data_IF_142649878603
#
_entry.id   IF_142649878603
#
_cell.length_a   1.000
_cell.length_b   1.000
_cell.length_c   1.000
_cell.angle_alpha   90.00
_cell.angle_beta   90.00
_cell.angle_gamma   90.00
#
_symmetry.space_group_name_H-M   'P 1'
#
loop_
_entity.id
_entity.type
_entity.pdbx_description
1 polymer ?
#
# COMPACT_ATOMS: atom_id res chain seq x y z
N UNK A 1 -5.47 0.16 -6.42
CA UNK A 1 -3.13 0.48 -5.92
C UNK A 1 -2.67 -0.37 -5.28
N UNK A 2 -3.30 -0.83 -3.87
CA UNK A 2 -2.67 -1.90 -2.84
C UNK A 2 -2.36 -3.40 -3.56
N UNK A 3 -3.16 -3.99 -4.45
CA UNK A 3 -2.87 -4.85 -4.78
C UNK A 3 -1.84 -4.81 -6.11
N UNK A 4 -1.64 -3.51 -6.93
CA UNK A 4 -1.21 -3.25 -8.11
C UNK A 4 0.34 -3.09 -7.28
N UNK A 5 0.90 -2.69 -6.19
CA UNK A 5 1.98 -1.92 -5.58
C UNK A 5 1.78 -3.28 -4.81
N UNK A 6 1.51 -4.44 -4.36
CA UNK A 6 1.85 -5.36 -3.37
C UNK A 6 2.70 -6.52 -4.33
N UNK A 7 2.16 -6.60 -5.92
CA UNK A 7 2.62 -7.71 -7.09
C UNK A 7 3.57 -6.69 -7.48
N UNK A 8 4.03 -5.70 -7.48
CA UNK A 8 5.28 -5.06 -8.30
C UNK A 8 6.37 -5.19 -7.16
N UNK A 9 6.09 -5.56 -5.48
CA UNK A 9 6.66 -5.83 -5.05
C UNK A 9 7.29 -7.30 -4.52
N UNK A 10 6.62 -8.16 -5.51
CA UNK A 10 7.00 -9.51 -5.67
C UNK A 10 5.65 -10.44 -4.96
N UNK A 11 4.78 -9.65 -4.42
CA UNK A 11 3.70 -10.70 -3.89
C UNK A 11 2.81 -11.94 -4.74
N UNK A 12 2.60 -13.03 -3.88
CA UNK A 12 1.71 -13.67 -4.69
C UNK A 12 0.51 -13.12 -5.05
N UNK A 13 -0.63 -13.49 -5.88
CA UNK A 13 -2.05 -13.16 -5.92
C UNK A 13 -3.07 -12.87 -4.11
N UNK A 14 -2.44 -13.91 -3.76
CA UNK A 14 -3.36 -13.86 -1.77
C UNK A 14 -2.83 -12.95 -1.30
N UNK A 15 -1.34 -12.74 -1.37
CA UNK A 15 -0.65 -11.61 -0.49
C UNK A 15 -1.36 -10.39 -1.20
N UNK A 16 -1.31 -10.59 -2.47
CA UNK A 16 -2.07 -8.79 -3.16
C UNK A 16 -3.37 -9.00 -2.70
N UNK A 17 -4.30 -9.60 -2.73
CA UNK A 17 -5.60 -9.79 -2.50
C UNK A 17 -5.93 -9.58 -0.54
N UNK A 18 -4.72 -10.01 0.25
CA UNK A 18 -4.49 -9.45 1.70
C UNK A 18 -4.41 -8.37 1.85
N UNK A 19 -3.41 -7.46 0.70
CA UNK A 19 -3.04 -5.99 0.55
C UNK A 19 -4.02 -5.09 0.27
N UNK A 20 -5.22 -5.62 -0.33
CA UNK A 20 -6.25 -4.72 -0.97
C UNK A 20 -6.94 -4.76 0.29
N UNK A 21 -7.76 -5.48 1.31
CA UNK A 21 -7.91 -5.39 2.24
C UNK A 21 -7.65 -4.60 3.02
N UNK A 22 -6.00 -4.52 3.26
CA UNK A 22 -5.36 -3.89 4.41
C UNK A 22 -5.24 -2.38 4.12
N UNK A 23 -5.76 -2.18 2.41
CA UNK A 23 -5.42 -0.62 2.18
C UNK A 23 -6.84 0.26 3.02
N UNK A 24 -7.53 -0.68 3.47
CA UNK A 24 -8.94 -0.03 4.00
C UNK A 24 -8.74 0.41 5.54
N UNK A 25 -7.54 -0.12 6.28
CA UNK A 25 -7.20 -0.04 7.15
C UNK A 25 -7.37 1.39 8.05
N UNK A 26 -6.45 2.32 7.59
CA UNK A 26 -6.17 3.85 8.09
C UNK A 26 -7.44 4.39 7.85
N UNK A 27 -8.66 4.25 7.13
CA UNK A 27 -9.81 4.92 6.98
C UNK A 27 -10.57 3.92 8.59
N UNK A 28 -10.51 3.08 8.63
CA UNK A 28 -10.97 1.85 9.13
C UNK A 28 -11.00 2.51 11.02
N UNK A 29 -9.52 2.75 10.66
CA UNK A 29 -8.86 3.10 12.55
C UNK A 29 -9.50 4.42 12.44
N UNK A 30 -10.06 5.03 11.78
CA UNK A 30 -10.45 6.37 11.85
C UNK A 30 -11.90 6.33 12.52
N UNK A 31 -12.71 5.82 12.04
CA UNK A 31 -14.24 5.50 12.18
C UNK A 31 -14.11 5.42 14.01
N UNK A 32 -13.02 5.08 14.83
CA UNK A 32 -13.32 4.89 15.72
C UNK A 32 -13.21 6.30 16.86
N UNK A 33 -13.43 7.51 15.77
CA UNK A 33 -13.08 8.32 16.59
C UNK A 33 -11.76 9.65 16.51
N UNK A 34 -10.50 8.80 15.67
CA UNK A 34 -9.41 9.66 15.64
C UNK A 34 -9.85 10.27 14.51
N UNK A 35 -8.71 11.53 14.38
CA UNK A 35 -8.85 12.88 13.85
C UNK A 35 -8.51 12.18 12.14
N UNK A 36 -9.46 12.84 10.94
CA UNK A 36 -8.93 12.61 9.76
C UNK A 36 -7.45 12.60 9.00
N UNK A 37 -6.87 11.52 8.27
CA UNK A 37 -5.45 11.78 8.41
C UNK A 37 -4.82 12.14 9.46
N UNK A 38 -4.89 11.60 10.50
CA UNK A 38 -3.91 11.92 11.39
C UNK A 38 -3.11 10.64 11.68
N UNK A 39 -2.95 10.55 12.97
CA UNK A 39 -2.12 9.19 13.65
C UNK A 39 -2.32 7.95 12.51
N UNK A 40 -3.49 7.67 12.03
CA UNK A 40 -4.10 6.31 11.64
C UNK A 40 -3.36 6.39 10.13
N UNK A 41 -3.06 7.69 9.33
CA UNK A 41 -2.32 8.06 8.14
C UNK A 41 -0.66 7.98 8.85
N UNK A 42 0.06 7.84 10.18
CA UNK A 42 0.85 8.45 10.41
C UNK A 42 2.02 6.80 9.52
N UNK A 43 3.02 6.62 8.78
CA UNK A 43 3.49 5.49 8.40
C UNK A 43 4.49 5.05 8.90
N UNK A 44 4.74 5.33 10.09
CA UNK A 44 6.43 4.87 11.10
C UNK A 44 5.17 3.20 11.34
N UNK A 45 4.32 3.43 12.36
CA UNK A 45 3.41 2.45 13.32
C UNK A 45 3.09 0.96 12.28
N UNK A 46 2.34 1.41 11.20
CA UNK A 46 2.43 0.58 10.35
C UNK A 46 4.03 -0.26 9.70
N UNK A 47 5.00 0.52 9.45
CA UNK A 47 6.24 -0.04 9.09
C UNK A 47 7.18 -0.88 10.23
N UNK A 48 6.86 -0.75 11.29
CA UNK A 48 7.44 -1.06 12.51
C UNK A 48 6.83 -2.58 12.32
N UNK A 49 5.28 -2.32 12.73
CA UNK A 49 4.25 -3.59 12.41
C UNK A 49 4.58 -4.79 11.43
N UNK A 50 4.79 -3.97 10.14
CA UNK A 50 4.94 -4.99 9.33
C UNK A 50 6.72 -5.55 9.09
N UNK A 51 7.45 -4.61 9.76
CA UNK A 51 8.82 -5.48 10.51
C UNK A 51 9.23 -6.39 10.90
N UNK A 52 8.37 -6.22 12.28
CA UNK A 52 8.12 -6.99 13.28
C UNK A 52 7.59 -8.34 12.84
N UNK A 53 6.23 -8.31 11.87
CA UNK A 53 5.59 -9.75 11.36
C UNK A 53 6.65 -10.00 10.78
N UNK A 54 7.46 -9.57 9.74
CA UNK A 54 8.30 -10.37 8.79
C UNK A 54 9.34 -11.18 9.47
N UNK A 55 10.05 -10.20 10.62
CA UNK A 55 11.48 -10.85 11.29
C UNK A 55 11.16 -12.02 12.12
N UNK A 56 9.72 -12.14 12.15
CA UNK A 56 9.25 -13.76 12.48
C UNK A 56 9.35 -15.04 11.36
N UNK A 57 9.86 -14.97 10.33
CA UNK A 57 9.45 -15.53 9.36
C UNK A 57 8.75 -16.81 9.27
N UNK A 58 7.45 -16.54 9.61
CA UNK A 58 6.14 -17.61 10.04
C UNK A 58 5.80 -17.01 8.41
N UNK A 59 5.07 -18.35 8.06
CA UNK A 59 3.70 -18.32 7.02
C UNK A 59 3.04 -17.31 7.56
N UNK A 60 2.38 -17.21 8.24
CA UNK A 60 0.88 -16.48 9.48
C UNK A 60 2.11 -14.88 9.55
N UNK A 61 2.95 -14.47 9.67
CA UNK A 61 3.87 -13.13 9.92
C UNK A 61 3.55 -12.56 8.51
N UNK A 62 3.87 -13.24 7.19
CA UNK A 62 4.07 -13.16 5.98
C UNK A 62 3.04 -12.41 5.62
N UNK A 63 1.95 -13.50 5.54
CA UNK A 63 0.39 -12.85 5.01
C UNK A 63 -0.08 -11.67 6.14
N UNK A 64 0.39 -11.46 7.68
CA UNK A 64 -0.59 -10.61 8.74
C UNK A 64 0.01 -9.26 7.29
N UNK A 65 1.63 -9.55 7.40
CA UNK A 65 2.70 -8.41 7.21
C UNK A 65 1.84 -7.89 5.71
N UNK A 66 2.02 -8.54 4.81
CA UNK A 66 1.41 -8.11 3.62
C UNK A 66 0.18 -7.42 3.75
N UNK A 67 -1.19 -7.87 4.17
CA UNK A 67 -2.36 -7.29 4.82
C UNK A 67 -1.75 -6.00 5.13
N UNK A 68 -1.04 -5.84 6.47
CA UNK A 68 -0.90 -4.26 6.91
C UNK A 68 -0.17 -3.16 5.59
N UNK A 69 0.74 -4.15 4.48
CA UNK A 69 1.37 -3.64 3.64
C UNK A 69 0.66 -2.48 2.34
N UNK A 70 -0.87 -3.08 2.86
CA UNK A 70 -1.91 -2.45 2.04
C UNK A 70 -2.16 -0.97 2.92
N UNK A 71 -1.90 -0.79 3.84
CA UNK A 71 -2.37 0.25 4.52
C UNK A 71 -1.36 1.66 4.73
N UNK A 72 -0.02 1.07 4.18
CA UNK A 72 1.45 2.27 3.67
C UNK A 72 0.87 2.36 1.90
N UNK A 73 0.46 1.07 1.27
CA UNK A 73 -0.21 1.34 0.17
C UNK A 73 -0.65 2.45 -0.02
N UNK A 74 -2.07 2.50 0.57
CA UNK A 74 -3.22 3.41 0.85
C UNK A 74 -2.54 4.55 1.55
N UNK A 75 -1.63 4.84 2.32
CA UNK A 75 -1.28 6.06 2.73
C UNK A 75 0.19 6.92 2.16
N UNK A 76 0.31 6.40 0.77
CA UNK A 76 1.79 6.21 -0.19
C UNK A 76 0.58 6.68 -1.20
N UNK A 77 -0.63 6.42 -1.58
CA UNK A 77 -1.31 7.09 -2.59
C UNK A 77 -1.92 8.23 -2.03
N UNK A 78 -2.26 8.43 -0.59
CA UNK A 78 -2.49 9.55 -0.16
C UNK A 78 -1.38 10.91 -0.20
N UNK A 79 -0.45 10.21 -0.20
CA UNK A 79 0.67 11.64 -0.43
C UNK A 79 0.79 12.27 -1.65
N UNK A 80 0.80 11.70 -2.87
CA UNK A 80 0.28 12.31 -3.98
C UNK A 80 -1.15 13.03 -4.22
N UNK A 81 -2.21 12.72 -2.98
CA UNK A 81 -3.45 13.77 -3.19
C UNK A 81 -3.13 15.28 -2.48
N UNK A 82 -4.36 15.97 -2.73
CA UNK A 82 -4.25 17.58 -2.21
C UNK A 82 -4.04 17.45 -0.53
N UNK A 83 -4.52 16.47 0.27
CA UNK A 83 -4.86 16.23 1.22
C UNK A 83 -3.69 15.98 1.88
N UNK A 84 -2.78 15.08 1.24
CA UNK A 84 -1.60 14.91 2.17
C UNK A 84 -1.32 13.95 3.25
N UNK A 85 -0.18 13.32 3.88
CA UNK A 85 0.04 12.64 5.12
C UNK A 85 1.08 13.22 6.03
N UNK A 86 1.19 13.13 7.48
CA UNK A 86 1.68 13.04 7.96
C UNK A 86 2.89 12.16 8.24
N UNK A 87 4.08 12.79 7.17
CA UNK A 87 5.41 11.92 7.18
C UNK A 87 6.10 11.63 8.15
N UNK A 88 6.91 13.24 8.89
CA UNK A 88 6.95 12.88 10.06
C UNK A 88 7.48 12.91 11.39
N UNK A 89 6.11 13.62 11.36
CA UNK A 89 5.47 14.14 12.58
C UNK A 89 3.78 14.07 12.59
N UNK A 90 2.78 13.36 13.30
CA UNK A 90 2.03 12.77 13.33
C UNK A 90 1.04 14.61 12.84
N UNK A 91 1.53 15.65 13.36
CA UNK A 91 0.59 16.91 13.52
C UNK A 91 1.56 17.92 12.14
N UNK A 92 2.28 17.00 11.00
CA UNK A 92 3.14 17.80 10.02
C UNK A 92 2.99 17.17 8.84
N UNK A 93 1.75 17.56 7.76
CA UNK A 93 1.29 16.88 6.79
C UNK A 93 1.90 17.90 5.66
N UNK A 94 2.74 16.24 4.56
CA UNK A 94 3.21 16.36 3.16
C UNK A 94 2.39 15.99 2.20
N UNK A 95 2.55 16.82 1.50
CA UNK A 95 1.96 16.80 0.15
C UNK A 95 2.28 16.86 -1.14
N UNK A 96 2.25 16.23 -2.08
CA UNK A 96 2.61 16.17 -3.66
C UNK A 96 1.86 17.50 -4.51
N UNK A 97 0.46 16.93 -3.86
CA UNK A 97 -0.83 17.85 -4.33
C UNK A 97 -0.66 17.73 -5.95
N UNK A 98 -0.30 16.30 -6.54
CA UNK A 98 -0.35 16.37 -7.77
C UNK A 98 -1.61 15.48 -8.40
N UNK A 99 -2.90 14.88 -7.22
CA UNK A 99 -4.14 14.53 -7.80
C UNK A 99 -4.89 14.74 -6.31
N UNK A 100 -5.98 15.17 -7.25
CA UNK A 100 -7.29 15.87 -6.73
C UNK A 100 -8.10 14.39 -6.98
N UNK A 101 -8.45 13.90 -5.17
CA UNK A 101 -9.49 13.04 -5.16
C UNK A 101 -10.80 12.81 -5.89
N UNK A 102 -11.30 12.12 -6.97
CA UNK A 102 -11.93 11.64 -7.66
C UNK A 102 -11.58 12.53 -9.43
N UNK A 103 -10.69 13.27 -9.50
CA UNK A 103 -10.12 13.32 -10.87
C UNK A 103 -9.75 12.39 -11.73
N UNK A 104 -9.65 13.04 -12.96
CA UNK A 104 -9.32 11.72 -13.76
C UNK A 104 -7.66 11.73 -13.64
N UNK A 105 -7.38 12.53 -13.17
CA UNK A 105 -5.83 12.01 -12.38
C UNK A 105 -5.24 10.84 -11.97
N UNK A 106 -6.25 10.51 -10.89
CA UNK A 106 -6.77 9.65 -9.85
C UNK A 106 -6.62 7.82 -10.80
N UNK A 107 -7.86 8.35 -11.47
CA UNK A 107 -8.21 7.06 -12.67
C UNK A 107 -7.02 6.47 -13.13
N UNK A 108 -6.27 7.47 -14.19
CA UNK A 108 -4.90 7.48 -15.01
C UNK A 108 -4.15 6.95 -13.81
N UNK A 109 -3.89 7.38 -13.02
CA UNK A 109 -2.53 6.76 -12.07
C UNK A 109 -3.01 5.27 -11.39
N UNK A 110 -4.51 4.78 -11.08
CA UNK A 110 -4.91 3.60 -11.10
C UNK A 110 -4.41 2.83 -12.05
N UNK A 111 -4.91 3.11 -13.47
CA UNK A 111 -5.07 2.17 -14.62
C UNK A 111 -3.65 2.06 -14.62
N UNK A 112 -2.97 3.16 -14.45
CA UNK A 112 -1.36 2.56 -14.84
C UNK A 112 -0.40 1.92 -13.78
N UNK A 113 -0.70 1.69 -12.65
CA UNK A 113 -0.23 0.88 -11.77
C UNK A 113 -0.87 -0.45 -12.03
N UNK A 114 -2.08 -0.63 -12.15
CA UNK A 114 -2.75 -2.03 -12.47
C UNK A 114 -2.14 -2.42 -14.08
N UNK A 115 -1.98 -1.59 -15.21
CA UNK A 115 -1.25 -2.20 -15.65
C UNK A 115 -0.09 -2.50 -16.19
N UNK A 116 0.98 -1.56 -14.93
CA UNK A 116 2.57 -2.38 -14.81
C UNK A 116 2.60 -3.90 -13.87
N UNK A 117 1.44 -3.47 -12.98
CA UNK A 117 1.40 -4.53 -12.28
C UNK A 117 1.01 -6.41 -13.08
N UNK A 118 0.03 -6.18 -14.02
CA UNK A 118 -0.36 -6.78 -14.94
C UNK A 118 0.94 -7.01 -16.01
N UNK A 119 1.69 -6.28 -16.65
CA UNK A 119 2.46 -6.91 -16.91
C UNK A 119 3.83 -7.51 -16.38
N UNK A 120 4.54 -6.96 -14.97
CA UNK A 120 5.29 -8.06 -14.52
C UNK A 120 5.15 -8.83 -14.24
N UNK A 121 3.61 -9.03 -13.88
CA UNK A 121 2.84 -10.67 -13.46
C UNK A 121 3.15 -11.47 -14.99
N UNK A 122 2.82 -11.18 -16.19
CA UNK A 122 2.82 -11.80 -17.17
C UNK A 122 4.46 -12.10 -17.69
N UNK A 123 5.29 -11.20 -17.73
CA UNK A 123 6.73 -11.09 -17.65
C UNK A 123 7.37 -12.12 -16.67
N UNK A 124 6.77 -12.47 -15.46
CA UNK A 124 7.22 -13.34 -14.56
C UNK A 124 7.04 -14.65 -14.64
N UNK A 125 5.66 -15.07 -15.44
CA UNK A 125 5.15 -16.47 -16.14
C UNK A 125 6.07 -16.16 -17.52
N UNK A 126 6.77 -15.58 -18.13
CA UNK A 126 6.98 -15.75 -19.37
C UNK A 126 8.81 -16.51 -19.34
N UNK A 127 9.07 -15.43 -18.62
CA UNK A 127 10.61 -16.03 -18.30
C UNK A 127 10.72 -17.28 -17.73
N UNK A 128 10.71 -18.60 -18.26
CA UNK A 128 11.17 -19.35 -17.48
C UNK A 128 12.53 -19.13 -16.97
N UNK A 129 12.50 -19.35 -15.27
CA UNK A 129 13.96 -19.66 -14.59
C UNK A 129 15.07 -20.17 -15.02
N UNK A 130 15.72 -20.06 -16.47
CA UNK A 130 16.55 -21.05 -17.29
C UNK A 130 17.44 -20.68 -15.97
N UNK A 131 18.01 -21.42 -14.92
CA UNK A 131 18.88 -21.87 -13.84
C UNK A 131 19.05 -22.80 -13.53
N UNK A 132 19.93 -23.44 -13.79
CA UNK A 132 20.95 -24.80 -12.97
C UNK A 132 20.64 -25.97 -13.50
#
# INVERSE_FOLDING_TARGET
>A
MAASGAILCGASPVEAGLAVLGGTLPDRVEAVGLPHRGVSHWPWPWALAIWSLWSQQTPWGTLAGWWLTGALFHIGADLFTVGGVPLLLPNWRWRLGVIHNGSYGEYITVAFFILAAVMRYFHLQIVPVSGV
#
